data_IF_565425198302
#
_entry.id   IF_565425198302
#
_cell.length_a   1.000
_cell.length_b   1.000
_cell.length_c   1.000
_cell.angle_alpha   90.00
_cell.angle_beta   90.00
_cell.angle_gamma   90.00
#
_symmetry.space_group_name_H-M   'P 1'
#
loop_
_entity.id
_entity.type
_entity.pdbx_description
1 polymer ?
#
# COMPACT_ATOMS: atom_id res chain seq x y z
N UNK A 1 -10.30 11.25 -4.80
CA UNK A 1 -9.15 9.94 -5.32
C UNK A 1 -9.60 8.92 -5.45
N UNK A 2 -9.26 8.05 -6.86
CA UNK A 2 -9.67 6.66 -6.92
C UNK A 2 -8.71 6.18 -5.77
N UNK A 3 -9.53 4.66 -5.08
CA UNK A 3 -8.77 4.06 -3.60
C UNK A 3 -7.49 3.19 -4.37
N UNK A 4 -7.24 2.71 -5.50
CA UNK A 4 -5.89 2.57 -5.87
C UNK A 4 -4.80 3.48 -5.80
N UNK A 5 -5.31 4.68 -5.92
CA UNK A 5 -4.33 6.18 -5.84
C UNK A 5 -4.17 6.44 -4.19
N UNK A 6 -5.03 6.40 -3.41
CA UNK A 6 -5.09 6.25 -2.26
C UNK A 6 -4.02 5.19 -1.55
N UNK A 7 -4.18 4.17 -1.58
CA UNK A 7 -3.46 2.90 -1.38
C UNK A 7 -1.90 3.01 -1.71
N UNK A 8 -1.95 3.25 -3.26
CA UNK A 8 -0.49 4.14 -3.53
C UNK A 8 0.02 5.26 -2.85
N UNK A 9 -0.05 5.72 -2.33
CA UNK A 9 -0.07 7.11 -1.85
C UNK A 9 0.32 6.88 -0.39
N UNK A 10 -0.41 5.69 0.38
CA UNK A 10 -0.12 5.56 1.41
C UNK A 10 0.93 4.47 1.88
N UNK A 11 1.18 3.68 0.68
CA UNK A 11 2.30 3.04 0.60
C UNK A 11 3.68 3.43 0.61
N UNK A 12 3.46 4.69 -0.02
CA UNK A 12 4.55 5.30 -0.47
C UNK A 12 4.97 6.09 0.67
N UNK A 13 4.36 6.65 1.32
CA UNK A 13 4.07 7.25 2.73
C UNK A 13 4.77 6.44 3.70
N UNK A 14 4.44 5.43 4.02
CA UNK A 14 4.92 4.21 4.73
C UNK A 14 6.83 3.69 4.78
N UNK A 15 6.48 3.47 3.20
CA UNK A 15 7.97 3.05 2.76
C UNK A 15 8.99 4.60 3.31
N UNK A 16 8.39 5.60 3.02
CA UNK A 16 9.34 6.91 3.54
C UNK A 16 9.78 7.12 4.80
N UNK A 17 8.08 6.85 5.54
CA UNK A 17 8.70 6.97 7.04
C UNK A 17 8.93 6.10 7.52
N UNK A 18 9.11 4.87 7.60
CA UNK A 18 10.49 3.81 7.64
C UNK A 18 11.48 3.55 6.80
N UNK A 19 12.03 4.53 6.25
CA UNK A 19 13.19 4.72 5.48
C UNK A 19 13.41 3.15 5.06
N UNK A 20 12.24 2.45 3.82
CA UNK A 20 12.36 1.18 3.16
C UNK A 20 12.63 1.49 1.76
N UNK A 21 13.12 0.60 1.71
CA UNK A 21 12.99 0.65 -0.09
C UNK A 21 11.93 -0.44 -0.46
N UNK A 22 11.44 -0.32 -1.79
CA UNK A 22 10.80 -1.71 -2.23
C UNK A 22 11.54 -2.70 -2.38
N UNK A 23 12.49 -2.86 -2.67
CA UNK A 23 13.39 -4.28 -1.73
C UNK A 23 12.79 -5.09 -1.05
N UNK A 24 13.47 -4.33 0.01
CA UNK A 24 13.25 -4.24 1.74
C UNK A 24 12.07 -5.02 2.08
N UNK A 25 10.69 -3.97 1.55
CA UNK A 25 9.78 -4.83 1.46
C UNK A 25 9.46 -5.79 0.69
N UNK A 26 9.89 -6.29 -0.77
CA UNK A 26 9.85 -7.60 -0.67
C UNK A 26 10.49 -8.49 -0.35
N UNK A 27 11.66 -8.33 0.76
CA UNK A 27 12.64 -9.58 1.49
C UNK A 27 11.24 -9.47 2.81
N UNK A 28 10.66 -8.50 2.96
CA UNK A 28 10.29 -8.55 4.20
C UNK A 28 8.81 -8.96 3.85
N UNK A 29 7.92 -8.96 3.21
CA UNK A 29 6.68 -9.28 2.72
C UNK A 29 6.18 -10.62 2.04
N UNK A 30 7.76 -11.11 1.32
CA UNK A 30 7.32 -11.94 0.43
C UNK A 30 6.83 -11.94 -0.92
N UNK A 31 5.84 -10.09 -0.95
CA UNK A 31 5.11 -10.04 -2.41
C UNK A 31 6.29 -9.93 -3.16
N UNK A 32 6.35 -9.95 -4.73
CA UNK A 32 6.88 -9.59 -5.74
C UNK A 32 7.22 -8.53 -5.77
N UNK A 33 8.76 -7.73 -6.37
CA UNK A 33 8.73 -6.73 -6.71
C UNK A 33 7.96 -6.35 -7.91
N UNK A 34 7.27 -6.84 -8.84
CA UNK A 34 6.74 -6.41 -9.50
C UNK A 34 5.39 -6.16 -9.09
N UNK A 35 4.92 -6.68 -8.33
CA UNK A 35 3.57 -6.52 -7.75
C UNK A 35 3.79 -5.28 -6.42
N UNK A 36 4.39 -5.07 -5.95
CA UNK A 36 4.96 -3.91 -4.91
C UNK A 36 4.95 -2.53 -5.96
N UNK A 37 6.19 -2.74 -7.18
CA UNK A 37 5.99 -1.49 -8.25
C UNK A 37 4.40 -1.32 -8.90
N UNK A 38 3.76 -2.19 -8.88
CA UNK A 38 2.27 -2.29 -9.39
C UNK A 38 1.56 -1.13 -8.93
N UNK A 39 1.31 -1.50 -7.11
CA UNK A 39 0.63 -0.87 -6.56
C UNK A 39 0.93 0.40 -6.60
N UNK A 40 2.30 0.91 -6.23
CA UNK A 40 2.73 1.89 -6.35
C UNK A 40 2.91 2.86 -7.14
N UNK A 41 2.53 2.37 -8.18
CA UNK A 41 2.47 2.64 -9.90
C UNK A 41 0.94 3.01 -10.47
N UNK A 42 0.07 2.51 -9.72
CA UNK A 42 -1.41 2.55 -10.12
C UNK A 42 -1.41 1.81 -11.36
N UNK A 43 -0.78 0.91 -11.72
CA UNK A 43 -1.03 -0.09 -12.80
C UNK A 43 -2.16 -0.66 -12.91
N UNK A 44 -2.64 -1.17 -11.95
CA UNK A 44 -4.44 -1.73 -12.05
C UNK A 44 -5.52 -0.94 -11.51
N UNK A 45 -6.31 -1.14 -11.65
CA UNK A 45 -7.61 -0.45 -10.96
C UNK A 45 -7.74 -0.52 -9.36
N UNK A 46 -7.14 -2.13 -9.33
CA UNK A 46 -7.83 -2.89 -7.42
C UNK A 46 -6.25 -3.30 -7.60
N UNK A 47 -6.41 -3.74 -5.86
CA UNK A 47 -5.13 -4.79 -5.41
C UNK A 47 -5.89 -5.59 -4.56
N UNK A 48 -5.38 -6.92 -4.91
CA UNK A 48 -6.00 -7.96 -4.33
C UNK A 48 -5.95 -7.37 -2.17
N UNK A 49 -6.76 -8.14 -1.67
CA UNK A 49 -7.07 -7.89 -0.75
C UNK A 49 -5.85 -8.47 0.39
N UNK A 50 -5.56 -10.23 -0.17
CA UNK A 50 -4.55 -10.75 0.48
C UNK A 50 -2.91 -10.07 0.55
N UNK A 51 -2.94 -9.53 -1.04
CA UNK A 51 -1.30 -8.99 -1.01
C UNK A 51 -1.20 -7.37 -0.30
N UNK A 52 -2.26 -6.77 -0.10
CA UNK A 52 -2.38 -5.64 1.05
C UNK A 52 -2.11 -6.25 2.16
N UNK A 53 -2.51 -7.16 2.84
CA UNK A 53 -2.42 -7.71 4.12
C UNK A 53 -0.79 -8.29 4.31
N UNK A 54 -0.83 -9.12 3.32
CA UNK A 54 0.90 -9.24 3.08
C UNK A 54 1.84 -7.82 3.05
N UNK A 55 1.60 -7.11 2.28
CA UNK A 55 2.31 -5.45 2.63
C UNK A 55 2.61 -4.78 3.77
N UNK A 56 1.26 -5.21 4.74
CA UNK A 56 1.11 -4.50 6.17
C UNK A 56 1.72 -5.56 7.19
N UNK A 57 2.24 -7.00 6.55
CA UNK A 57 2.93 -7.65 7.48
C UNK A 57 4.79 -7.21 7.38
N UNK A 58 4.72 -7.17 5.97
CA UNK A 58 6.05 -6.56 5.97
C UNK A 58 6.22 -5.07 6.69
N UNK A 59 5.41 -4.24 6.61
CA UNK A 59 5.47 -3.17 7.18
C UNK A 59 5.80 -3.16 8.80
N UNK A 60 5.13 -4.21 9.06
CA UNK A 60 5.28 -4.47 10.57
C UNK A 60 3.62 -3.12 11.25
N UNK A 61 2.83 -3.05 10.20
CA UNK A 61 1.68 -2.96 10.69
C UNK A 61 0.52 -3.54 10.35
N UNK A 62 -0.74 -3.62 11.39
CA UNK A 62 -1.92 -4.11 11.04
C UNK A 62 -2.76 -3.42 9.88
N UNK A 63 -3.67 -3.98 9.16
CA UNK A 63 -5.01 -2.87 8.83
C UNK A 63 -5.63 -2.28 8.69
N UNK A 64 -5.67 -1.98 9.91
CA UNK A 64 -6.75 -0.70 10.63
C UNK A 64 -5.09 0.45 10.67
N UNK A 65 -4.50 -0.04 10.95
CA UNK A 65 -3.00 1.06 11.00
C UNK A 65 -3.06 1.65 9.29
N UNK A 66 -3.16 1.55 8.54
CA UNK A 66 -2.88 1.20 7.02
C UNK A 66 -3.70 2.33 6.64
N UNK A 67 -4.81 1.77 7.04
CA UNK A 67 -6.29 3.19 6.53
C UNK A 67 -7.00 3.76 7.26
N UNK A 68 -5.92 3.86 8.17
CA UNK A 68 -6.48 5.23 9.51
C UNK A 68 -5.68 6.20 8.97
N UNK A 69 -6.14 7.24 7.81
CA UNK A 69 -6.10 7.80 6.97
C UNK A 69 -7.07 9.01 6.48
N UNK A 70 -7.34 10.59 6.72
CA UNK A 70 -8.09 11.00 6.01
C UNK A 70 -8.10 10.51 4.22
N UNK A 71 -7.58 10.35 3.97
CA UNK A 71 -7.40 9.98 2.53
C UNK A 71 -8.55 8.65 1.87
N UNK A 72 -8.61 8.34 3.10
CA UNK A 72 -9.19 6.58 2.51
C UNK A 72 -11.04 6.95 3.79
N UNK A 73 -11.31 8.31 3.93
CA UNK A 73 -12.47 8.54 3.70
C UNK A 73 -13.24 8.62 2.54
N UNK A 74 -14.60 8.27 2.87
CA UNK A 74 -15.93 8.36 1.90
C UNK A 74 -15.53 9.56 0.73
N UNK A 75 -15.74 10.71 1.48
CA UNK A 75 -15.48 11.61 1.16
C UNK A 75 -14.60 11.99 -0.16
N UNK A 76 -13.28 11.14 0.51
CA UNK A 76 -12.22 11.99 -0.57
C UNK A 76 -12.13 10.58 -1.80
N UNK A 77 -12.68 9.40 -1.78
CA UNK A 77 -12.63 8.67 -2.63
C UNK A 77 -14.01 8.76 -3.56
N UNK A 78 -13.39 8.38 -5.25
CA UNK A 78 -14.53 8.65 -5.87
C UNK A 78 -15.09 6.87 -6.21
N UNK A 79 -16.58 7.06 -6.39
CA UNK A 79 -17.34 5.88 -7.10
C UNK A 79 -16.61 4.45 -7.47
#
# INVERSE_FOLDING_TARGET
>A
MKLNEAVSRRLTELLTEKNMTQYQLFLKSGVPKSTIGNVVNCAYDSVKLRVLHELCQGLSIDLNEFFDLPLFREENLEP
#
